data_IF_964391560960
#
_entry.id   IF_964391560960
#
_cell.length_a   1.000
_cell.length_b   1.000
_cell.length_c   1.000
_cell.angle_alpha   90.00
_cell.angle_beta   90.00
_cell.angle_gamma   90.00
#
_symmetry.space_group_name_H-M   'P 1'
#
loop_
_entity.id
_entity.type
_entity.pdbx_description
1 polymer ?
#
# COMPACT_ATOMS: atom_id res chain seq x y z
N UNK A 1 -58.46 79.26 14.78
CA UNK A 1 -57.18 77.98 14.82
C UNK A 1 -57.21 77.26 13.63
N UNK A 2 -56.85 78.24 12.43
CA UNK A 2 -56.77 77.37 11.00
C UNK A 2 -55.76 76.52 10.93
N UNK A 3 -56.09 75.32 11.21
CA UNK A 3 -55.21 73.91 10.37
C UNK A 3 -54.56 74.56 9.33
N UNK A 4 -52.97 74.44 9.32
CA UNK A 4 -52.40 74.45 7.89
C UNK A 4 -52.57 73.08 7.26
N UNK A 5 -53.29 72.93 6.35
CA UNK A 5 -53.77 71.81 5.13
C UNK A 5 -52.18 71.73 4.75
N UNK A 6 -51.42 70.98 4.93
CA UNK A 6 -50.23 70.28 4.04
C UNK A 6 -50.49 70.37 3.11
N UNK A 7 -50.08 70.78 2.20
CA UNK A 7 -50.19 70.83 0.78
C UNK A 7 -49.20 69.45 0.21
N UNK A 8 -50.51 68.40 -0.35
CA UNK A 8 -49.85 67.55 -1.00
C UNK A 8 -48.82 67.58 -1.99
N UNK A 9 -47.28 67.33 -1.79
CA UNK A 9 -46.49 67.35 -2.80
C UNK A 9 -46.83 66.91 -4.36
N UNK A 10 -45.81 67.20 -5.40
CA UNK A 10 -46.16 66.81 -6.95
C UNK A 10 -46.16 65.75 -7.21
N UNK A 11 -45.35 64.47 -6.28
CA UNK A 11 -45.71 63.16 -6.59
C UNK A 11 -46.68 62.50 -5.60
N UNK A 12 -47.54 63.49 -5.35
CA UNK A 12 -48.98 62.63 -4.31
C UNK A 12 -50.04 62.44 -4.90
N UNK A 13 -49.99 63.79 -6.25
CA UNK A 13 -50.81 63.94 -7.20
C UNK A 13 -51.17 63.02 -7.91
N UNK A 14 -50.31 62.27 -8.30
CA UNK A 14 -50.35 61.14 -9.68
C UNK A 14 -50.31 59.85 -9.05
N UNK A 15 -50.22 59.75 -7.20
CA UNK A 15 -51.00 58.70 -6.68
C UNK A 15 -52.35 58.72 -6.10
N UNK A 16 -52.97 59.50 -6.62
CA UNK A 16 -54.58 59.82 -6.43
C UNK A 16 -54.84 60.77 -7.72
N UNK A 17 -54.33 59.61 -9.09
CA UNK A 17 -54.70 59.72 -10.30
C UNK A 17 -54.96 61.05 -11.35
N UNK A 18 -54.71 62.16 -10.61
CA UNK A 18 -54.26 63.58 -10.99
C UNK A 18 -52.96 64.13 -11.87
N UNK A 19 -52.49 64.36 -12.94
CA UNK A 19 -51.56 64.36 -13.68
C UNK A 19 -51.77 65.77 -14.23
N UNK A 20 -51.18 67.05 -14.06
CA UNK A 20 -51.45 68.44 -14.65
C UNK A 20 -49.88 68.54 -15.72
N UNK A 21 -50.46 69.05 -16.27
CA UNK A 21 -49.24 69.20 -17.86
C UNK A 21 -49.45 70.79 -18.23
N UNK A 22 -48.24 71.39 -18.51
CA UNK A 22 -47.97 72.84 -19.45
C UNK A 22 -47.89 72.94 -20.79
N UNK A 23 -48.70 73.54 -21.43
CA UNK A 23 -48.46 73.97 -22.71
C UNK A 23 -47.89 75.04 -23.51
N UNK A 24 -46.80 75.23 -23.38
CA UNK A 24 -46.20 76.56 -23.69
C UNK A 24 -47.07 77.32 -25.40
N UNK A 25 -46.79 78.76 -25.02
CA UNK A 25 -47.33 79.30 -25.84
C UNK A 25 -46.37 78.89 -27.70
N UNK A 26 -45.31 78.56 -27.73
CA UNK A 26 -44.51 78.17 -28.40
C UNK A 26 -44.91 76.27 -29.50
N UNK A 27 -46.15 75.88 -28.61
CA UNK A 27 -45.88 74.42 -28.77
C UNK A 27 -45.47 73.67 -28.35
N UNK A 28 -44.39 73.74 -26.85
CA UNK A 28 -43.49 73.37 -26.45
C UNK A 28 -44.52 72.69 -25.45
N UNK A 29 -45.12 71.24 -25.29
CA UNK A 29 -45.40 70.84 -24.43
C UNK A 29 -44.62 70.61 -22.57
N UNK A 30 -44.64 70.37 -21.60
CA UNK A 30 -43.94 69.10 -20.81
C UNK A 30 -44.46 67.77 -21.33
N UNK A 31 -43.36 67.16 -21.46
CA UNK A 31 -43.92 65.41 -21.25
C UNK A 31 -44.15 65.03 -19.67
N UNK A 32 -43.16 65.78 -19.26
CA UNK A 32 -43.42 65.71 -17.96
C UNK A 32 -44.94 66.22 -16.61
N UNK A 33 -45.56 65.90 -16.23
CA UNK A 33 -46.25 66.19 -15.20
C UNK A 33 -45.58 67.26 -14.17
N UNK A 34 -46.29 68.56 -13.93
CA UNK A 34 -45.92 69.36 -12.75
C UNK A 34 -47.03 69.43 -11.71
N UNK A 35 -46.52 70.13 -10.80
CA UNK A 35 -47.76 70.49 -9.53
C UNK A 35 -48.51 71.14 -9.81
N UNK A 36 -49.60 71.21 -9.18
CA UNK A 36 -51.21 72.20 -9.21
C UNK A 36 -50.84 73.08 -9.35
N UNK A 37 -50.21 73.51 -8.15
CA UNK A 37 -49.58 75.14 -7.72
C UNK A 37 -48.70 75.74 -8.87
N UNK A 38 -47.82 75.02 -9.29
CA UNK A 38 -46.89 75.19 -10.71
C UNK A 38 -47.50 75.39 -11.32
N UNK A 39 -48.40 74.69 -12.07
CA UNK A 39 -49.47 75.06 -13.31
C UNK A 39 -50.26 76.25 -12.85
N UNK A 40 -51.09 76.52 -11.69
CA UNK A 40 -51.67 77.67 -11.34
C UNK A 40 -50.49 79.27 -11.23
N UNK A 41 -49.54 78.99 -11.19
CA UNK A 41 -48.40 79.82 -10.73
C UNK A 41 -48.16 80.19 -12.43
N UNK A 42 -47.86 79.11 -13.36
CA UNK A 42 -47.66 79.55 -14.41
C UNK A 42 -48.54 79.93 -15.68
N UNK A 43 -49.96 79.71 -14.92
CA UNK A 43 -51.38 79.89 -15.45
C UNK A 43 -51.67 82.15 -15.35
N UNK A 44 -51.45 81.73 -14.15
CA UNK A 44 -51.36 83.88 -13.55
C UNK A 44 -50.33 84.91 -14.33
N UNK A 45 -48.74 84.20 -14.59
CA UNK A 45 -47.96 84.67 -15.19
C UNK A 45 -47.87 84.87 -16.47
N UNK A 46 -47.95 83.76 -17.39
CA UNK A 46 -47.83 84.06 -18.75
C UNK A 46 -49.22 83.37 -19.66
N UNK A 47 -49.64 83.75 -20.41
CA UNK A 47 -50.51 83.31 -21.45
C UNK A 47 -50.65 81.75 -21.91
N UNK A 48 -49.46 81.00 -20.86
CA UNK A 48 -49.66 79.64 -21.39
C UNK A 48 -51.21 78.63 -20.98
N UNK A 49 -51.12 77.93 -21.52
CA UNK A 49 -52.72 76.94 -21.22
C UNK A 49 -52.06 75.70 -20.65
N UNK A 50 -53.26 75.23 -20.17
CA UNK A 50 -52.94 73.72 -19.50
C UNK A 50 -53.45 72.35 -19.52
N UNK A 51 -53.30 71.15 -19.47
CA UNK A 51 -53.85 70.29 -19.68
C UNK A 51 -53.92 69.39 -18.17
N UNK A 52 -55.01 68.97 -17.73
CA UNK A 52 -55.31 68.13 -16.68
C UNK A 52 -55.87 66.72 -17.06
N UNK A 53 -54.87 65.62 -16.78
CA UNK A 53 -55.84 64.17 -16.90
C UNK A 53 -55.86 63.53 -15.64
N UNK A 54 -57.04 63.14 -15.51
CA UNK A 54 -57.16 62.63 -14.19
C UNK A 54 -58.13 60.76 -14.39
N UNK A 55 -57.62 59.86 -13.56
CA UNK A 55 -57.76 58.56 -13.85
C UNK A 55 -59.08 58.42 -13.57
N UNK A 56 -60.27 57.46 -13.74
CA UNK A 56 -61.15 57.13 -13.46
C UNK A 56 -61.17 56.88 -11.68
N UNK A 57 -61.96 57.82 -11.35
CA UNK A 57 -62.37 57.69 -9.71
C UNK A 57 -62.52 56.13 -8.90
N UNK A 58 -63.17 55.47 -9.21
CA UNK A 58 -63.37 53.94 -8.71
C UNK A 58 -62.00 53.32 -8.88
N UNK A 59 -61.44 53.45 -9.98
CA UNK A 59 -59.94 53.02 -9.92
C UNK A 59 -58.75 53.25 -9.27
N UNK A 60 -58.59 54.50 -9.29
CA UNK A 60 -58.10 54.68 -8.18
C UNK A 60 -58.42 54.62 -6.98
N UNK A 61 -59.53 54.79 -6.28
CA UNK A 61 -59.51 54.34 -5.13
C UNK A 61 -59.60 52.98 -4.67
N UNK A 62 -59.49 52.16 -5.75
CA UNK A 62 -59.49 50.62 -5.54
C UNK A 62 -58.34 50.20 -5.17
N UNK A 63 -56.94 51.06 -5.62
CA UNK A 63 -55.80 50.65 -5.59
C UNK A 63 -55.53 51.17 -4.26
N UNK A 64 -55.94 52.29 -3.55
CA UNK A 64 -55.67 52.61 -2.50
C UNK A 64 -56.01 51.40 -1.70
N UNK A 65 -57.12 50.66 -1.67
CA UNK A 65 -57.63 49.28 -1.34
C UNK A 65 -56.81 48.52 -1.16
N UNK A 66 -56.83 47.78 -1.95
CA UNK A 66 -55.99 47.27 -2.13
C UNK A 66 -54.25 47.22 -1.46
N UNK A 67 -54.16 48.55 -1.64
CA UNK A 67 -52.61 48.56 -0.78
C UNK A 67 -52.86 48.87 0.84
N UNK A 68 -53.94 48.37 1.51
CA UNK A 68 -53.97 48.23 2.33
C UNK A 68 -55.13 49.38 3.38
N UNK A 69 -54.91 50.54 2.59
CA UNK A 69 -55.82 51.61 3.17
C UNK A 69 -57.23 51.87 3.49
N UNK A 70 -57.80 52.28 4.42
CA UNK A 70 -59.01 52.10 4.61
C UNK A 70 -59.69 52.98 4.07
N UNK A 71 -60.57 52.74 3.51
CA UNK A 71 -61.83 53.73 2.65
C UNK A 71 -61.99 55.18 3.02
N UNK A 72 -61.80 54.86 4.50
CA UNK A 72 -62.86 56.57 5.00
C UNK A 72 -61.26 57.62 4.39
N UNK A 73 -60.05 57.13 4.38
CA UNK A 73 -59.06 57.62 4.13
C UNK A 73 -58.98 57.92 3.03
N UNK A 74 -58.89 56.58 2.26
CA UNK A 74 -59.09 57.03 0.54
C UNK A 74 -59.56 57.89 0.09
N UNK A 75 -61.02 57.57 0.22
CA UNK A 75 -62.08 58.51 0.13
C UNK A 75 -61.83 60.08 0.00
N UNK A 76 -60.97 60.53 1.36
CA UNK A 76 -61.13 61.75 2.02
C UNK A 76 -59.85 62.12 1.24
N UNK A 77 -58.28 61.43 0.86
CA UNK A 77 -57.58 61.55 0.33
C UNK A 77 -57.37 62.53 -1.21
N UNK A 78 -58.24 61.49 -2.11
CA UNK A 78 -59.08 61.83 -3.19
C UNK A 78 -59.50 62.54 -3.71
N UNK A 79 -60.85 63.01 -2.04
CA UNK A 79 -61.11 64.14 -2.60
C UNK A 79 -60.57 65.65 -2.31
N UNK A 80 -59.59 65.39 -1.48
CA UNK A 80 -58.73 66.77 -1.43
C UNK A 80 -58.13 67.25 -2.10
N UNK A 81 -57.42 65.97 -2.84
CA UNK A 81 -56.62 66.24 -4.89
C UNK A 81 -57.29 66.77 -5.67
N UNK A 82 -58.37 66.26 -5.97
CA UNK A 82 -59.57 66.67 -7.05
C UNK A 82 -60.25 67.80 -6.72
N UNK A 83 -60.68 68.34 -5.54
CA UNK A 83 -60.93 69.58 -4.78
C UNK A 83 -60.18 70.92 -5.33
N UNK A 84 -58.75 70.64 -4.71
CA UNK A 84 -57.94 71.35 -5.58
C UNK A 84 -57.65 71.56 -7.02
N UNK A 85 -57.74 70.58 -8.14
CA UNK A 85 -57.40 70.30 -9.07
C UNK A 85 -58.68 71.44 -10.05
N UNK A 86 -59.95 70.71 -9.27
CA UNK A 86 -61.42 71.13 -9.90
C UNK A 86 -61.66 72.93 -9.44
N UNK A 87 -60.94 73.32 -8.31
CA UNK A 87 -60.82 74.69 -7.63
C UNK A 87 -59.88 75.79 -9.09
N UNK A 88 -58.80 74.93 -9.08
CA UNK A 88 -57.68 75.81 -10.21
C UNK A 88 -58.56 75.21 -11.89
N UNK A 89 -59.55 74.79 -12.12
CA UNK A 89 -60.16 74.43 -13.82
C UNK A 89 -61.63 75.64 -13.59
N UNK A 90 -62.34 76.11 -12.26
CA UNK A 90 -63.27 77.62 -11.98
C UNK A 90 -62.58 78.21 -12.25
N UNK A 91 -60.92 78.78 -11.53
CA UNK A 91 -60.67 79.73 -11.61
C UNK A 91 -60.06 80.18 -12.74
N UNK A 92 -59.42 79.11 -13.49
CA UNK A 92 -58.81 79.34 -15.22
C UNK A 92 -59.59 78.72 -16.33
N UNK A 93 -61.06 78.00 -16.14
CA UNK A 93 -61.40 77.47 -16.78
C UNK A 93 -61.21 77.59 -18.78
N UNK A 94 -60.79 78.42 -18.81
CA UNK A 94 -60.97 79.14 -20.68
C UNK A 94 -59.25 78.31 -20.95
N UNK A 95 -58.37 78.17 -19.94
CA UNK A 95 -56.95 77.66 -20.27
C UNK A 95 -56.53 76.75 -20.19
N UNK A 96 -57.52 75.92 -19.22
CA UNK A 96 -57.25 74.38 -18.64
C UNK A 96 -58.12 73.28 -19.31
N UNK A 97 -57.75 72.40 -20.15
CA UNK A 97 -58.46 71.36 -20.54
C UNK A 97 -58.54 70.05 -19.58
N UNK A 98 -59.30 69.67 -19.20
CA UNK A 98 -59.52 68.57 -18.04
C UNK A 98 -59.88 66.99 -19.02
N UNK A 99 -58.84 66.05 -19.11
CA UNK A 99 -59.21 65.30 -19.80
C UNK A 99 -59.03 63.34 -18.75
N UNK A 100 -59.89 62.75 -19.36
CA UNK A 100 -59.84 61.33 -18.71
C UNK A 100 -59.07 60.55 -18.91
N UNK A 101 -58.36 59.74 -18.14
CA UNK A 101 -57.34 58.92 -19.29
C UNK A 101 -58.21 57.76 -19.74
N UNK A 102 -57.60 56.84 -20.89
CA UNK A 102 -58.82 55.96 -21.40
C UNK A 102 -57.08 54.97 -21.30
N UNK A 103 -57.61 53.31 -21.41
CA UNK A 103 -56.72 52.18 -21.77
C UNK A 103 -56.99 51.82 -22.92
N UNK A 104 -57.95 52.36 -23.81
CA UNK A 104 -57.74 51.95 -25.18
C UNK A 104 -57.15 52.96 -26.47
N UNK A 105 -55.99 52.04 -26.80
CA UNK A 105 -55.23 53.07 -27.67
C UNK A 105 -56.14 53.87 -29.13
N UNK A 106 -56.69 53.36 -28.98
CA UNK A 106 -57.96 53.99 -30.54
C UNK A 106 -58.82 55.03 -29.89
N UNK A 107 -59.02 55.13 -28.62
CA UNK A 107 -59.38 56.38 -27.89
C UNK A 107 -58.87 57.48 -27.58
N UNK A 108 -57.47 56.53 -26.76
CA UNK A 108 -56.46 58.00 -27.38
C UNK A 108 -56.01 58.82 -28.04
N UNK A 109 -56.51 58.35 -29.10
CA UNK A 109 -55.81 59.15 -30.74
C UNK A 109 -56.91 59.93 -30.87
N UNK A 110 -58.20 59.35 -30.49
CA UNK A 110 -59.42 60.80 -30.70
C UNK A 110 -59.43 61.57 -29.68
N UNK A 111 -59.05 61.41 -28.79
CA UNK A 111 -58.95 62.49 -27.43
C UNK A 111 -57.87 63.53 -28.12
N UNK A 112 -56.94 62.43 -28.78
CA UNK A 112 -55.48 63.33 -29.20
C UNK A 112 -55.77 64.54 -30.46
N UNK A 113 -56.52 64.34 -31.15
CA UNK A 113 -57.35 64.58 -32.14
C UNK A 113 -58.62 66.00 -31.65
N UNK A 114 -59.57 65.63 -31.18
CA UNK A 114 -59.90 66.63 -30.16
C UNK A 114 -59.44 67.42 -29.45
N UNK A 115 -58.15 67.28 -28.45
CA UNK A 115 -56.90 68.12 -27.53
C UNK A 115 -56.49 68.92 -28.84
N UNK A 116 -55.47 68.59 -29.78
CA UNK A 116 -55.42 69.50 -31.16
C UNK A 116 -56.43 70.52 -31.78
N UNK A 117 -57.54 70.46 -31.73
CA UNK A 117 -58.39 71.29 -32.26
C UNK A 117 -58.53 72.78 -30.84
N UNK A 118 -58.63 72.06 -30.22
CA UNK A 118 -58.46 73.55 -28.76
C UNK A 118 -57.10 73.96 -28.49
N UNK A 119 -56.12 72.99 -28.93
CA UNK A 119 -54.52 73.33 -28.49
C UNK A 119 -54.05 73.41 -29.81
N UNK A 120 -54.35 74.39 -30.91
CA UNK A 120 -53.21 74.46 -32.14
C UNK A 120 -51.57 74.32 -32.11
N UNK A 121 -51.07 73.27 -32.68
CA UNK A 121 -49.59 72.91 -32.55
C UNK A 121 -48.70 72.82 -31.42
N UNK A 122 -49.72 72.46 -30.28
CA UNK A 122 -48.77 71.61 -28.96
C UNK A 122 -48.36 70.12 -29.35
N UNK A 123 -47.49 69.79 -28.62
CA UNK A 123 -47.18 68.66 -28.40
C UNK A 123 -48.01 67.62 -27.48
N UNK A 124 -49.02 66.84 -27.38
CA UNK A 124 -49.85 66.34 -26.50
C UNK A 124 -49.04 65.04 -25.23
N UNK A 125 -49.21 65.18 -24.18
CA UNK A 125 -48.78 64.08 -23.45
C UNK A 125 -49.31 62.64 -23.68
N UNK A 126 -48.42 61.91 -23.36
CA UNK A 126 -49.42 60.57 -23.77
C UNK A 126 -50.94 60.41 -22.58
N UNK A 127 -51.52 60.05 -23.48
CA UNK A 127 -52.63 59.81 -22.75
C UNK A 127 -53.31 58.06 -22.08
N UNK A 128 -52.70 57.51 -22.24
CA UNK A 128 -52.49 55.98 -21.85
C UNK A 128 -51.75 55.63 -20.68
N UNK A 129 -52.21 54.90 -20.12
CA UNK A 129 -51.52 54.95 -18.65
C UNK A 129 -51.53 53.16 -18.91
N UNK A 130 -50.50 52.31 -18.31
CA UNK A 130 -50.10 51.02 -18.42
C UNK A 130 -50.25 50.50 -16.84
N UNK A 131 -51.04 51.21 -16.30
CA UNK A 131 -51.43 50.78 -14.84
C UNK A 131 -51.92 49.42 -14.78
N UNK A 132 -51.70 48.26 -13.99
CA UNK A 132 -52.61 47.10 -13.55
C UNK A 132 -53.52 47.01 -13.08
N UNK A 133 -54.57 46.84 -13.51
CA UNK A 133 -55.73 46.77 -13.27
C UNK A 133 -56.28 46.53 -11.97
N UNK A 134 -56.42 46.87 -10.89
CA UNK A 134 -57.06 46.74 -9.68
C UNK A 134 -58.25 45.27 -9.31
N UNK A 135 -58.19 44.92 -8.64
CA UNK A 135 -58.95 43.43 -8.01
C UNK A 135 -60.43 43.92 -7.99
N UNK A 136 -61.25 43.40 -9.22
CA UNK A 136 -62.63 43.95 -9.16
C UNK A 136 -63.47 43.91 -8.52
N UNK A 137 -63.05 43.21 -7.57
CA UNK A 137 -63.78 43.39 -6.16
C UNK A 137 -63.72 44.76 -5.28
N UNK A 138 -62.32 45.13 -5.35
CA UNK A 138 -61.95 46.64 -4.40
C UNK A 138 -62.27 48.06 -5.45
N UNK A 139 -62.79 47.75 -6.44
CA UNK A 139 -62.97 48.56 -7.70
C UNK A 139 -64.73 48.71 -7.69
N UNK A 140 -65.73 47.73 -7.45
CA UNK A 140 -67.05 47.83 -7.23
C UNK A 140 -66.88 48.41 -6.15
N UNK A 141 -65.85 47.99 -4.76
CA UNK A 141 -66.62 48.87 -3.82
C UNK A 141 -66.36 49.98 -3.62
N UNK A 142 -65.07 50.69 -4.15
CA UNK A 142 -64.79 52.37 -4.64
C UNK A 142 -65.79 53.13 -5.41
N UNK A 143 -66.33 52.14 -6.54
CA UNK A 143 -67.70 52.89 -7.37
C UNK A 143 -68.93 53.01 -6.69
N UNK A 144 -69.48 51.64 -5.61
CA UNK A 144 -70.48 51.80 -4.56
C UNK A 144 -70.40 53.07 -3.55
N UNK A 145 -69.15 52.97 -3.25
CA UNK A 145 -68.94 54.41 -1.85
C UNK A 145 -68.52 55.31 -1.98
N UNK A 146 -67.88 55.82 -3.52
CA UNK A 146 -67.94 57.39 -4.24
C UNK A 146 -69.34 57.75 -4.73
N UNK A 147 -70.15 56.53 -4.87
CA UNK A 147 -71.75 57.04 -5.64
C UNK A 147 -72.33 56.72 -4.45
N UNK A 148 -72.05 56.49 -3.11
CA UNK A 148 -73.13 56.90 -2.26
C UNK A 148 -72.69 58.18 -1.31
N UNK A 149 -71.55 58.70 -1.12
CA UNK A 149 -71.31 59.85 -0.23
C UNK A 149 -71.19 60.95 -1.46
N UNK A 150 -72.26 62.08 -1.58
CA UNK A 150 -73.04 63.04 -2.01
C UNK A 150 -71.70 64.18 -2.33
N UNK A 151 -70.83 64.40 -1.66
CA UNK A 151 -69.67 64.95 -1.37
C UNK A 151 -69.05 64.83 -2.82
N UNK A 152 -68.21 63.55 -2.73
CA UNK A 152 -67.84 62.64 -3.60
C UNK A 152 -68.75 62.63 -4.99
N UNK A 153 -69.55 62.65 -4.66
CA UNK A 153 -70.88 61.92 -6.26
C UNK A 153 -70.98 63.58 -7.19
N UNK A 154 -70.85 64.61 -6.13
CA UNK A 154 -70.89 65.81 -6.76
C UNK A 154 -69.78 66.12 -7.57
N UNK A 155 -68.32 65.85 -6.91
CA UNK A 155 -67.54 66.18 -7.57
C UNK A 155 -66.68 65.51 -8.65
N UNK A 156 -67.49 64.08 -8.80
CA UNK A 156 -67.02 62.78 -9.95
C UNK A 156 -68.14 63.42 -11.14
N UNK A 157 -69.44 64.05 -10.75
CA UNK A 157 -70.21 64.72 -11.65
C UNK A 157 -69.78 65.98 -12.16
N UNK A 158 -68.90 67.03 -11.16
CA UNK A 158 -68.36 67.73 -11.81
C UNK A 158 -67.10 67.51 -12.61
N UNK A 159 -66.49 66.42 -12.27
CA UNK A 159 -65.42 66.25 -12.98
C UNK A 159 -65.87 65.59 -14.53
N UNK A 160 -66.50 64.88 -14.21
CA UNK A 160 -66.97 64.15 -15.73
C UNK A 160 -67.77 64.97 -16.46
N UNK A 161 -68.65 65.96 -15.91
CA UNK A 161 -69.47 67.21 -16.94
C UNK A 161 -68.83 68.44 -17.54
N UNK A 162 -67.20 68.74 -16.69
CA UNK A 162 -66.33 69.50 -17.30
C UNK A 162 -65.19 68.36 -18.27
N UNK A 163 -64.88 67.71 -17.91
CA UNK A 163 -64.17 66.57 -19.17
C UNK A 163 -64.26 66.93 -20.24
N UNK A 164 -63.57 66.70 -21.36
CA UNK A 164 -63.18 66.17 -22.93
C UNK A 164 -64.34 65.25 -23.12
N UNK A 165 -63.50 64.26 -22.43
CA UNK A 165 -64.06 63.09 -22.59
C UNK A 165 -64.26 62.29 -20.98
N UNK A 166 -65.02 61.81 -20.49
CA UNK A 166 -64.97 61.39 -19.28
C UNK A 166 -64.27 59.79 -19.03
N UNK A 167 -63.51 59.41 -18.27
CA UNK A 167 -62.74 57.81 -18.43
C UNK A 167 -63.98 56.98 -18.47
N UNK A 168 -63.26 55.78 -19.47
CA UNK A 168 -64.76 54.71 -18.89
C UNK A 168 -64.47 53.70 -17.34
N UNK A 169 -65.54 53.84 -16.53
CA UNK A 169 -65.64 52.89 -15.76
C UNK A 169 -65.62 51.54 -16.83
N UNK A 170 -64.50 51.02 -15.47
CA UNK A 170 -64.53 49.05 -15.90
C UNK A 170 -65.50 48.58 -14.88
N UNK A 171 -66.01 49.07 -14.13
CA UNK A 171 -67.00 48.31 -13.76
C UNK A 171 -68.59 48.79 -14.03
N UNK A 172 -69.08 48.36 -14.22
CA UNK A 172 -71.14 48.78 -14.77
C UNK A 172 -71.94 48.52 -13.59
N UNK A 173 -71.54 49.19 -12.55
CA UNK A 173 -72.71 48.48 -11.43
C UNK A 173 -73.47 50.17 -11.04
N UNK A 174 -74.83 49.31 -11.00
CA UNK A 174 -75.86 50.49 -11.40
C UNK A 174 -75.92 51.08 -10.02
N UNK A 175 -75.62 52.63 -9.89
CA UNK A 175 -75.58 53.36 -8.59
C UNK A 175 -76.52 53.26 -8.33
N UNK A 176 -77.91 53.13 -9.28
CA UNK A 176 -79.72 52.90 -8.55
C UNK A 176 -80.28 51.58 -8.09
N UNK A 177 -78.73 50.62 -7.85
CA UNK A 177 -78.96 49.48 -7.34
C UNK A 177 -77.69 48.66 -6.62
N UNK A 178 -77.76 49.48 -5.41
CA UNK A 178 -76.62 48.86 -4.64
C UNK A 178 -76.37 47.75 -4.00
N UNK A 179 -77.49 47.01 -3.97
CA UNK A 179 -78.51 45.92 -3.44
C UNK A 179 -77.76 44.28 -4.30
N UNK A 180 -78.31 44.97 -5.12
CA UNK A 180 -77.52 43.79 -6.66
C UNK A 180 -76.50 44.01 -6.96
N UNK A 181 -75.28 45.16 -6.51
CA UNK A 181 -74.30 45.08 -7.02
C UNK A 181 -73.27 44.29 -5.62
N UNK A 182 -73.70 44.76 -4.34
CA UNK A 182 -73.42 43.58 -3.56
C UNK A 182 -73.77 42.40 -3.18
N UNK A 183 -74.54 42.24 -3.81
CA UNK A 183 -75.35 40.63 -3.71
C UNK A 183 -73.55 39.92 -4.90
N UNK A 184 -73.84 40.43 -6.21
CA UNK A 184 -72.66 40.13 -7.23
C UNK A 184 -71.28 39.94 -6.72
N UNK A 185 -71.22 40.78 -5.72
CA UNK A 185 -69.86 40.83 -4.97
C UNK A 185 -69.89 39.56 -4.10
N UNK A 186 -70.87 39.71 -3.08
CA UNK A 186 -70.46 38.55 -2.05
C UNK A 186 -70.26 37.66 -2.54
N UNK A 187 -71.07 36.99 -3.64
CA UNK A 187 -71.15 36.22 -4.63
C UNK A 187 -69.74 35.16 -5.30
N UNK A 188 -68.77 36.57 -5.58
CA UNK A 188 -67.57 36.43 -6.12
C UNK A 188 -67.00 35.78 -5.03
N UNK A 189 -67.02 36.41 -3.97
CA UNK A 189 -65.95 36.57 -2.93
C UNK A 189 -65.99 35.03 -2.00
N UNK A 190 -67.06 34.55 -1.98
CA UNK A 190 -67.53 33.08 -1.53
C UNK A 190 -66.88 31.93 -2.70
N UNK A 191 -67.49 32.72 -3.60
CA UNK A 191 -66.52 31.27 -4.92
C UNK A 191 -65.37 31.33 -4.31
N UNK A 192 -64.37 32.41 -4.71
CA UNK A 192 -62.99 32.56 -4.15
C UNK A 192 -62.53 31.77 -3.20
N UNK A 193 -63.47 32.35 -1.72
CA UNK A 193 -63.26 31.40 -0.95
C UNK A 193 -63.39 30.24 -0.34
N UNK A 194 -64.46 29.72 -1.39
CA UNK A 194 -64.25 28.38 -1.71
C UNK A 194 -63.29 27.61 -2.71
N UNK A 195 -63.23 28.19 -3.17
CA UNK A 195 -61.73 27.63 -3.91
C UNK A 195 -60.51 27.84 -3.24
N UNK A 196 -60.20 28.37 -2.46
CA UNK A 196 -59.26 28.32 -2.01
C UNK A 196 -58.99 27.39 -0.38
N UNK A 197 -60.32 27.30 0.19
CA UNK A 197 -60.62 26.38 0.67
C UNK A 197 -60.43 25.01 0.15
N UNK A 198 -60.79 24.78 -1.07
CA UNK A 198 -60.51 23.47 -1.72
C UNK A 198 -58.98 23.64 -1.86
N UNK A 199 -58.28 24.29 -2.41
CA UNK A 199 -56.56 23.75 -2.68
C UNK A 199 -56.15 23.81 -1.06
N UNK A 200 -56.58 24.44 -0.07
CA UNK A 200 -55.61 23.92 1.17
C UNK A 200 -56.14 22.48 1.41
N UNK A 201 -57.09 21.66 0.79
CA UNK A 201 -57.58 20.86 1.17
C UNK A 201 -56.54 19.68 0.70
N UNK A 202 -56.77 19.74 -0.58
CA UNK A 202 -55.31 18.97 -1.44
C UNK A 202 -54.16 19.45 -0.80
N UNK A 203 -53.67 20.88 -0.29
CA UNK A 203 -52.34 20.72 0.03
C UNK A 203 -52.36 19.88 1.09
N UNK A 204 -53.10 20.07 2.05
CA UNK A 204 -52.61 18.95 3.39
C UNK A 204 -52.80 17.55 2.70
N UNK A 205 -53.81 17.38 1.93
CA UNK A 205 -53.62 15.78 1.32
C UNK A 205 -52.19 15.68 1.15
N UNK A 206 -51.42 16.30 -0.16
CA UNK A 206 -50.48 15.84 -0.54
C UNK A 206 -49.04 16.30 0.84
N UNK A 207 -49.33 16.73 1.66
CA UNK A 207 -48.47 16.92 2.63
C UNK A 207 -48.43 15.47 3.62
N UNK A 208 -49.83 15.09 4.11
CA UNK A 208 -50.08 13.98 4.28
C UNK A 208 -49.29 12.40 4.00
N UNK A 209 -49.59 12.76 2.46
CA UNK A 209 -48.71 11.78 1.56
C UNK A 209 -47.28 11.68 1.36
N UNK A 210 -46.88 12.80 1.39
CA UNK A 210 -45.02 13.18 2.05
C UNK A 210 -44.94 13.01 2.85
N UNK A 211 -45.32 13.02 3.65
CA UNK A 211 -44.85 12.40 5.33
C UNK A 211 -45.16 11.11 5.22
N UNK A 212 -45.73 10.20 5.07
CA UNK A 212 -45.93 9.11 4.84
C UNK A 212 -44.88 8.46 3.84
N UNK A 213 -44.17 8.89 2.43
CA UNK A 213 -43.47 8.33 2.10
C UNK A 213 -42.46 8.82 2.43
N UNK A 214 -41.60 10.02 3.38
CA UNK A 214 -40.49 9.89 4.48
C UNK A 214 -40.46 9.52 5.51
N UNK A 215 -41.30 8.35 5.59
CA UNK A 215 -41.46 7.67 6.90
C UNK A 215 -40.76 6.68 6.77
N UNK A 216 -41.63 5.79 5.55
CA UNK A 216 -41.67 4.58 4.64
C UNK A 216 -40.29 4.55 4.16
N UNK A 217 -39.19 5.58 3.88
CA UNK A 217 -37.78 5.38 3.22
C UNK A 217 -37.03 5.80 4.60
N UNK A 218 -37.18 6.86 5.57
CA UNK A 218 -36.54 6.29 6.90
C UNK A 218 -36.03 4.92 7.58
N UNK A 219 -37.88 4.36 7.68
CA UNK A 219 -37.57 3.09 7.86
C UNK A 219 -36.65 2.00 7.29
N UNK A 220 -36.46 2.24 5.51
CA UNK A 220 -35.88 1.64 4.61
C UNK A 220 -34.23 2.09 5.05
N UNK A 221 -34.16 3.63 4.91
CA UNK A 221 -32.90 3.73 5.64
C UNK A 221 -31.87 3.35 6.76
N UNK A 222 -32.68 3.04 7.74
CA UNK A 222 -32.32 2.62 9.08
C UNK A 222 -32.29 0.85 8.99
N UNK A 223 -33.09 0.15 7.75
CA UNK A 223 -32.55 -1.39 8.11
C UNK A 223 -31.38 -1.47 7.44
N UNK A 224 -31.20 -0.94 5.85
CA UNK A 224 -30.20 -0.95 5.26
C UNK A 224 -28.43 -0.31 6.19
N UNK A 225 -28.85 0.27 6.83
CA UNK A 225 -27.62 0.70 8.15
C UNK A 225 -27.48 -0.57 9.26
N UNK A 226 -28.61 -1.18 9.32
CA UNK A 226 -28.21 -2.27 10.41
C UNK A 226 -27.81 -3.18 9.69
N UNK A 227 -28.47 -3.68 8.22
CA UNK A 227 -27.51 -4.85 7.46
C UNK A 227 -26.12 -4.27 6.51
N UNK A 228 -25.68 -2.77 7.01
CA UNK A 228 -24.49 -2.55 6.66
C UNK A 228 -23.60 -2.92 7.85
N UNK A 229 -24.07 -2.31 9.00
CA UNK A 229 -23.49 -2.61 10.19
C UNK A 229 -22.87 -4.20 10.52
N UNK A 230 -23.98 -5.16 9.95
CA UNK A 230 -23.93 -6.74 10.24
C UNK A 230 -22.45 -7.12 9.43
N UNK A 231 -22.47 -6.15 8.08
CA UNK A 231 -21.52 -6.56 7.32
C UNK A 231 -20.32 -6.22 7.45
N UNK A 232 -19.99 -5.16 7.96
CA UNK A 232 -18.78 -4.53 8.40
C UNK A 232 -18.36 -5.44 9.52
N UNK A 233 -19.28 -5.55 10.45
CA UNK A 233 -18.77 -7.12 11.56
C UNK A 233 -18.54 -8.00 11.06
N UNK A 234 -18.68 -8.42 10.27
CA UNK A 234 -18.62 -9.53 9.32
C UNK A 234 -16.77 -9.43 8.78
N UNK A 235 -16.84 -8.71 7.84
CA UNK A 235 -15.56 -8.20 7.46
C UNK A 235 -14.43 -7.89 8.49
N UNK A 236 -14.67 -7.11 9.72
CA UNK A 236 -13.84 -6.83 10.48
C UNK A 236 -13.47 -8.20 11.58
N UNK A 237 -14.51 -9.33 11.21
CA UNK A 237 -13.77 -10.64 11.78
C UNK A 237 -12.99 -11.67 10.65
N UNK A 238 -13.20 -11.36 9.16
CA UNK A 238 -12.63 -12.00 8.36
C UNK A 238 -11.43 -11.10 8.51
N UNK A 239 -11.19 -9.83 8.53
CA UNK A 239 -9.45 -8.92 8.52
C UNK A 239 -8.91 -10.09 10.07
N UNK A 240 -9.58 -10.15 10.97
CA UNK A 240 -8.31 -10.84 12.17
C UNK A 240 -8.42 -12.06 11.97
N UNK A 241 -9.26 -12.28 11.14
CA UNK A 241 -9.02 -14.31 11.10
C UNK A 241 -7.62 -14.27 10.10
N UNK A 242 -8.06 -13.28 8.50
CA UNK A 242 -6.78 -13.48 8.37
C UNK A 242 -5.54 -13.46 8.28
N UNK A 243 -5.19 -11.87 9.88
CA UNK A 243 -4.33 -11.43 10.16
C UNK A 243 -3.88 -13.03 11.21
N UNK A 244 -4.27 -13.45 11.58
CA UNK A 244 -3.56 -14.43 12.56
C UNK A 244 -3.39 -15.58 11.35
N UNK A 245 -3.87 -15.91 10.07
CA UNK A 245 -3.11 -16.95 9.58
C UNK A 245 -1.45 -16.29 9.00
N UNK A 246 -2.24 -14.90 8.58
CA UNK A 246 -0.93 -14.20 7.79
C UNK A 246 0.39 -14.46 9.37
N UNK A 247 0.26 -14.24 10.56
CA UNK A 247 1.24 -14.32 11.41
C UNK A 247 1.72 -16.16 11.04
N UNK A 248 0.37 -17.17 11.51
CA UNK A 248 0.89 -18.23 11.53
C UNK A 248 2.01 -18.57 10.78
N UNK A 249 1.74 -18.39 8.77
CA UNK A 249 2.61 -18.11 7.98
C UNK A 249 4.30 -17.83 8.18
N UNK A 250 4.20 -16.46 8.63
CA UNK A 250 5.49 -15.83 8.94
C UNK A 250 6.43 -17.14 9.95
N UNK A 251 5.41 -17.31 10.87
CA UNK A 251 6.20 -18.20 11.52
C UNK A 251 6.84 -19.80 11.13
N UNK A 252 5.96 -20.24 10.62
CA UNK A 252 6.42 -21.32 9.73
C UNK A 252 7.05 -20.97 8.27
N UNK A 253 7.11 -19.62 8.08
CA UNK A 253 8.70 -19.34 6.83
C UNK A 253 9.74 -19.32 7.76
N UNK A 254 9.78 -19.05 8.92
CA UNK A 254 10.85 -18.95 10.19
C UNK A 254 11.73 -20.38 9.91
N UNK A 255 10.75 -20.84 10.74
CA UNK A 255 10.89 -22.63 10.92
C UNK A 255 11.61 -23.20 9.93
N UNK A 256 10.67 -22.67 8.65
CA UNK A 256 11.08 -23.51 7.60
C UNK A 256 13.05 -23.41 7.25
N UNK A 257 13.09 -21.98 7.04
CA UNK A 257 14.21 -21.43 7.17
C UNK A 257 15.68 -22.32 8.14
N UNK A 258 14.85 -22.08 9.27
CA UNK A 258 15.93 -22.53 10.13
C UNK A 258 16.55 -24.12 10.04
N UNK A 259 15.23 -24.77 9.72
CA UNK A 259 15.06 -26.28 9.25
C UNK A 259 16.14 -26.44 8.01
N UNK A 260 15.79 -25.69 7.02
CA UNK A 260 16.90 -25.77 5.67
C UNK A 260 18.48 -25.11 6.14
N UNK A 261 18.69 -24.19 7.10
CA UNK A 261 19.91 -24.40 7.11
C UNK A 261 20.73 -25.25 7.94
N UNK A 262 20.14 -25.93 8.90
CA UNK A 262 20.54 -27.14 9.39
C UNK A 262 20.31 -28.50 8.73
N UNK A 263 19.91 -29.24 7.55
CA UNK A 263 19.83 -29.66 6.90
C UNK A 263 20.97 -29.12 5.36
N UNK A 264 21.18 -27.92 5.65
CA UNK A 264 22.54 -27.24 4.67
C UNK A 264 24.05 -28.05 5.23
N UNK A 265 23.85 -27.50 6.48
CA UNK A 265 24.64 -28.14 7.24
C UNK A 265 25.29 -29.65 7.88
N UNK A 266 24.05 -30.14 8.00
CA UNK A 266 24.11 -32.29 7.94
C UNK A 266 24.60 -32.41 6.48
N UNK A 267 24.30 -31.92 5.53
CA UNK A 267 24.56 -32.35 3.68
C UNK A 267 26.24 -31.84 4.01
N UNK A 268 26.85 -30.66 4.38
CA UNK A 268 28.56 -30.45 4.46
C UNK A 268 28.99 -30.94 5.06
N UNK A 269 28.02 -31.55 6.30
CA UNK A 269 29.22 -32.48 7.05
C UNK A 269 28.59 -34.23 7.14
N UNK A 270 28.16 -34.63 5.58
CA UNK A 270 28.17 -35.78 5.56
C UNK A 270 29.18 -35.99 4.09
N UNK A 271 29.15 -34.75 3.63
CA UNK A 271 29.83 -34.62 2.10
C UNK A 271 31.21 -34.94 3.13
N UNK A 272 31.91 -34.00 4.22
CA UNK A 272 33.02 -34.16 4.71
C UNK A 272 33.30 -35.83 5.22
N UNK A 273 32.17 -35.96 5.97
CA UNK A 273 32.59 -38.01 6.19
C UNK A 273 32.72 -38.91 5.52
N UNK A 274 32.02 -38.98 4.11
CA UNK A 274 32.22 -39.45 3.06
C UNK A 274 33.58 -39.04 2.25
N UNK A 275 33.96 -38.24 2.30
CA UNK A 275 35.95 -37.96 1.52
C UNK A 275 36.59 -38.79 3.11
N UNK A 276 36.04 -38.35 4.22
CA UNK A 276 37.37 -38.98 4.99
C UNK A 276 37.53 -40.43 5.20
N UNK A 277 35.95 -40.98 5.09
CA UNK A 277 36.05 -42.44 4.75
C UNK A 277 35.99 -42.99 3.38
N UNK A 278 36.63 -42.09 2.18
CA UNK A 278 37.44 -42.45 1.37
C UNK A 278 38.68 -42.62 1.08
N UNK A 279 39.22 -41.56 1.95
CA UNK A 279 40.79 -41.14 1.93
C UNK A 279 41.14 -42.24 2.88
N UNK A 280 40.57 -42.89 4.10
CA UNK A 280 40.77 -43.79 4.93
C UNK A 280 41.03 -45.10 4.29
N UNK A 281 39.56 -45.62 3.60
CA UNK A 281 39.49 -47.05 2.92
C UNK A 281 40.94 -46.56 2.07
N UNK A 282 41.24 -45.70 0.77
CA UNK A 282 42.59 -45.52 0.25
C UNK A 282 43.98 -46.02 1.41
N UNK A 283 43.59 -45.47 2.03
CA UNK A 283 45.19 -45.57 2.86
C UNK A 283 45.32 -47.02 3.57
N UNK A 284 43.89 -47.69 4.26
CA UNK A 284 43.69 -48.73 4.45
C UNK A 284 44.34 -49.46 3.39
N UNK A 285 43.71 -49.78 1.97
CA UNK A 285 44.40 -50.04 1.06
C UNK A 285 45.69 -50.56 0.66
N UNK A 286 46.25 -49.09 0.69
CA UNK A 286 47.74 -49.15 0.64
C UNK A 286 48.77 -50.23 1.55
N UNK A 287 47.89 -49.70 3.16
CA UNK A 287 48.68 -50.16 4.61
C UNK A 287 48.90 -51.72 3.81
N UNK A 288 47.61 -52.55 3.50
CA UNK A 288 47.23 -53.96 2.91
C UNK A 288 48.22 -54.43 2.08
N UNK A 289 48.51 -53.64 1.03
CA UNK A 289 49.14 -54.00 0.08
C UNK A 289 50.74 -54.07 0.44
N UNK A 290 51.03 -53.06 1.40
CA UNK A 290 52.39 -53.22 1.72
C UNK A 290 52.72 -54.11 2.74
N UNK A 291 51.92 -54.80 3.72
CA UNK A 291 51.39 -55.87 4.25
C UNK A 291 51.97 -57.41 3.24
N UNK A 292 50.84 -57.46 2.29
CA UNK A 292 51.42 -58.15 1.39
C UNK A 292 52.74 -58.67 1.02
N UNK A 293 53.17 -57.16 0.30
CA UNK A 293 54.72 -57.34 -0.28
C UNK A 293 56.00 -57.38 1.07
N UNK A 294 55.55 -56.81 2.48
CA UNK A 294 56.29 -57.56 3.42
C UNK A 294 56.27 -59.13 3.82
N UNK A 295 55.22 -59.19 4.10
CA UNK A 295 55.18 -60.83 3.82
C UNK A 295 55.57 -61.90 2.65
N UNK A 296 55.60 -61.26 1.71
CA UNK A 296 56.40 -61.88 0.26
C UNK A 296 57.69 -61.91 0.41
N UNK A 297 58.21 -60.48 0.45
CA UNK A 297 59.96 -60.58 1.31
C UNK A 297 60.46 -61.39 2.26
N UNK A 298 59.42 -61.25 3.52
CA UNK A 298 59.68 -62.13 4.84
C UNK A 298 60.12 -63.60 4.46
N UNK A 299 58.93 -64.05 3.84
CA UNK A 299 58.85 -65.49 2.80
C UNK A 299 60.44 -65.75 1.91
N UNK A 300 60.51 -65.02 1.31
CA UNK A 300 61.79 -65.21 0.50
C UNK A 300 62.80 -65.38 1.20
N UNK A 301 63.02 -64.06 2.26
CA UNK A 301 64.46 -64.19 3.24
C UNK A 301 64.48 -65.37 4.06
N UNK A 302 63.33 -65.85 4.67
CA UNK A 302 63.21 -67.21 4.84
C UNK A 302 63.50 -68.41 4.30
N UNK A 303 63.09 -68.18 2.97
CA UNK A 303 63.60 -69.61 2.21
C UNK A 303 65.17 -69.26 1.95
N UNK A 304 65.56 -68.06 1.21
CA UNK A 304 67.15 -68.34 1.61
C UNK A 304 67.56 -68.45 2.57
N UNK A 305 67.45 -68.18 4.22
CA UNK A 305 68.35 -68.51 5.07
C UNK A 305 67.98 -70.10 5.21
N UNK A 306 66.74 -70.32 5.18
CA UNK A 306 66.76 -72.25 5.30
C UNK A 306 67.64 -72.64 4.34
N UNK A 307 67.68 -72.04 3.12
CA UNK A 307 69.15 -73.32 2.01
C UNK A 307 70.03 -72.96 2.84
N UNK A 308 70.60 -71.44 3.08
CA UNK A 308 72.21 -71.43 3.51
C UNK A 308 72.34 -72.18 4.70
N UNK A 309 71.11 -72.32 5.64
CA UNK A 309 71.28 -73.38 7.20
C UNK A 309 71.52 -74.83 6.38
N UNK A 310 70.95 -75.28 5.62
CA UNK A 310 70.86 -76.72 5.05
C UNK A 310 72.41 -76.95 4.45
N UNK A 311 72.88 -75.76 3.70
CA UNK A 311 74.20 -75.65 3.13
C UNK A 311 75.66 -75.88 4.01
N UNK A 312 75.11 -74.91 5.06
CA UNK A 312 76.12 -74.77 6.40
C UNK A 312 76.16 -76.07 6.83
N UNK A 313 74.85 -76.88 7.20
CA UNK A 313 75.19 -78.21 7.93
C UNK A 313 75.27 -79.45 7.57
N UNK A 314 75.69 -79.20 5.94
CA UNK A 314 76.15 -80.14 4.93
C UNK A 314 77.69 -80.24 5.22
N UNK A 315 78.21 -78.45 4.80
CA UNK A 315 79.32 -78.72 4.94
C UNK A 315 79.97 -79.14 6.27
N UNK A 316 79.32 -78.38 7.44
CA UNK A 316 79.12 -78.85 8.54
C UNK A 316 79.99 -80.44 9.13
N UNK A 317 78.87 -81.56 8.54
CA UNK A 317 78.87 -82.68 8.28
C UNK A 317 80.24 -83.33 7.31
N UNK A 318 80.29 -82.75 6.32
CA UNK A 318 81.54 -82.95 5.71
C UNK A 318 82.70 -82.69 6.36
N UNK A 319 82.74 -81.70 6.90
CA UNK A 319 84.05 -81.26 7.69
C UNK A 319 83.99 -82.24 9.04
N UNK A 320 83.41 -82.70 9.50
CA UNK A 320 82.98 -83.61 11.00
C UNK A 320 83.49 -84.85 10.38
N UNK A 321 83.13 -85.49 8.95
CA UNK A 321 83.59 -86.79 8.50
C UNK A 321 85.33 -86.47 8.19
N UNK A 322 85.76 -85.40 7.71
CA UNK A 322 86.81 -84.96 6.98
C UNK A 322 87.77 -85.22 8.61
N UNK A 323 87.54 -85.02 9.79
CA UNK A 323 87.99 -84.96 10.91
C UNK A 323 88.20 -86.62 11.79
N UNK A 324 87.03 -87.12 11.34
CA UNK A 324 86.96 -88.37 11.82
C UNK A 324 87.68 -89.09 10.99
N UNK A 325 88.07 -88.98 9.35
CA UNK A 325 88.93 -89.60 9.03
C UNK A 325 90.72 -89.03 9.10
N UNK A 326 91.05 -87.79 8.98
CA UNK A 326 92.14 -87.88 9.77
C UNK A 326 92.61 -88.30 11.29
N UNK A 327 91.33 -88.14 11.89
CA UNK A 327 91.81 -88.98 13.00
C UNK A 327 91.92 -90.16 12.97
N UNK A 328 91.27 -91.10 12.24
CA UNK A 328 91.91 -92.72 11.79
C UNK A 328 93.10 -92.64 11.07
N UNK A 329 93.47 -91.98 10.11
CA UNK A 329 94.53 -91.69 9.33
C UNK A 329 95.67 -91.71 10.10
N UNK A 330 95.53 -90.60 11.09
CA UNK A 330 97.22 -90.24 13.00
C UNK A 330 96.35 -91.56 13.53
N UNK A 331 95.63 -92.05 13.73
CA UNK A 331 95.80 -93.31 14.75
C UNK A 331 96.50 -94.75 13.87
N UNK A 332 95.86 -94.40 12.74
CA UNK A 332 96.61 -95.76 11.85
C UNK A 332 98.42 -95.79 11.90
N UNK A 333 98.63 -94.17 11.49
CA UNK A 333 100.12 -93.69 11.90
C UNK A 333 100.67 -94.06 12.87
N UNK A 334 99.91 -93.70 14.05
CA UNK A 334 100.46 -93.75 15.15
C UNK A 334 100.85 -94.98 15.64
N UNK A 335 99.67 -96.13 15.22
CA UNK A 335 99.99 -97.66 15.47
C UNK A 335 101.18 -98.02 14.76
N UNK A 336 101.48 -97.52 13.48
CA UNK A 336 102.85 -97.74 12.62
C UNK A 336 103.70 -97.28 13.24
N UNK A 337 103.96 -96.18 13.49
CA UNK A 337 105.58 -95.81 14.13
C UNK A 337 105.44 -96.31 15.19
N UNK A 338 104.52 -96.96 16.44
CA UNK A 338 104.35 -97.53 17.48
C UNK A 338 105.56 -99.05 17.46
N UNK A 339 104.39 -99.61 16.10
CA UNK A 339 105.02 -101.20 15.46
C UNK A 339 106.42 -100.71 14.99
N UNK A 340 106.87 -99.82 14.45
CA UNK A 340 107.98 -99.59 13.98
C UNK A 340 108.96 -99.46 15.12
N UNK A 341 108.78 -98.50 16.15
CA UNK A 341 109.10 -98.78 17.79
C UNK A 341 110.02 -99.65 18.49
N UNK A 342 108.48 -100.49 18.59
CA UNK A 342 108.76 -102.17 18.85
C UNK A 342 109.77 -102.81 18.16
N UNK A 343 110.02 -102.76 16.88
CA UNK A 343 110.58 -103.41 15.73
C UNK A 343 112.51 -103.22 16.13
N UNK A 344 112.22 -101.63 16.49
CA UNK A 344 113.70 -101.12 16.48
C UNK A 344 114.10 -101.05 18.03
N UNK A 345 113.57 -101.58 19.24
CA UNK A 345 113.68 -101.95 20.38
C UNK A 345 114.32 -103.12 20.29
N UNK A 346 113.26 -104.32 19.82
CA UNK A 346 113.40 -105.73 19.60
C UNK A 346 114.95 -105.86 18.86
N UNK A 347 115.39 -104.73 17.53
CA UNK A 347 116.04 -105.23 17.00
C UNK A 347 117.78 -104.43 17.98
N UNK A 348 117.61 -103.40 18.94
CA UNK A 348 118.55 -103.05 19.71
C UNK A 348 119.00 -104.30 20.18
N UNK A 349 117.52 -104.63 21.00
CA UNK A 349 117.86 -105.21 22.34
C UNK A 349 118.61 -107.09 21.21
N UNK A 350 118.14 -107.49 20.24
CA UNK A 350 119.33 -108.47 19.45
C UNK A 350 120.28 -107.71 19.21
N UNK A 351 120.86 -106.85 19.35
CA UNK A 351 122.26 -106.32 19.12
C UNK A 351 123.11 -105.85 19.73
N UNK A 352 122.06 -105.66 21.51
CA UNK A 352 122.65 -105.97 22.83
C UNK A 352 123.26 -107.21 23.32
N UNK A 353 122.05 -108.25 22.92
CA UNK A 353 122.41 -109.68 23.27
C UNK A 353 123.81 -110.43 22.28
N UNK A 354 123.91 -110.01 21.25
CA UNK A 354 125.11 -109.92 20.23
C UNK A 354 126.17 -109.26 20.90
N UNK A 355 126.21 -107.90 21.58
CA UNK A 355 127.21 -107.30 21.53
C UNK A 355 127.63 -108.27 23.08
N UNK A 356 126.92 -108.39 24.20
CA UNK A 356 127.23 -109.57 25.43
C UNK A 356 127.92 -110.63 25.02
N UNK A 357 127.02 -111.91 23.93
CA UNK A 357 127.70 -112.92 23.45
C UNK A 357 128.78 -112.81 22.95
N UNK A 358 129.46 -110.99 22.43
CA UNK A 358 131.07 -110.98 21.79
C UNK A 358 132.04 -111.02 23.06
N UNK A 359 131.11 -110.26 24.21
CA UNK A 359 132.11 -109.65 25.19
C UNK A 359 132.40 -111.10 25.84
N UNK A 360 131.15 -112.17 26.18
CA UNK A 360 130.96 -113.25 26.97
C UNK A 360 132.21 -113.81 26.18
N UNK A 361 132.30 -113.73 25.05
CA UNK A 361 133.33 -114.86 23.94
C UNK A 361 134.79 -114.33 24.07
N UNK A 362 134.75 -113.13 24.07
CA UNK A 362 136.33 -112.30 24.92
C UNK A 362 136.55 -112.83 25.91
N UNK A 363 135.61 -112.88 26.92
CA UNK A 363 135.94 -113.45 28.28
C UNK A 363 136.38 -114.66 28.27
N UNK A 364 135.62 -115.68 27.83
CA UNK A 364 136.36 -116.68 27.67
C UNK A 364 137.87 -117.15 27.18
N UNK A 365 138.00 -116.17 25.71
CA UNK A 365 138.94 -116.47 25.44
C UNK A 365 140.27 -115.66 26.55
N UNK A 366 140.12 -115.01 27.36
CA UNK A 366 140.73 -114.05 27.92
C UNK A 366 141.46 -115.25 29.29
N UNK A 367 139.78 -116.42 29.42
CA UNK A 367 140.03 -117.36 30.52
C UNK A 367 140.83 -118.53 30.48
N UNK A 368 140.73 -118.74 28.83
CA UNK A 368 141.57 -120.07 27.89
C UNK A 368 142.95 -119.43 27.79
N UNK A 369 143.21 -118.14 28.02
CA UNK A 369 144.56 -117.28 27.87
C UNK A 369 145.16 -117.89 29.12
N UNK A 370 144.75 -117.38 29.91
CA UNK A 370 145.43 -117.64 31.69
C UNK A 370 145.56 -118.71 31.90
N UNK A 371 144.62 -119.89 31.57
CA UNK A 371 144.76 -121.30 31.83
C UNK A 371 146.20 -121.52 30.87
N UNK A 372 146.27 -121.11 29.65
CA UNK A 372 147.60 -121.45 28.84
C UNK A 372 148.68 -121.06 29.54
N UNK A 373 149.17 -119.86 30.23
CA UNK A 373 149.67 -118.67 31.65
C UNK A 373 150.27 -119.85 31.82
N UNK A 374 149.12 -120.35 32.72
CA UNK A 374 149.66 -121.33 34.17
C UNK A 374 150.41 -122.81 33.99
N UNK A 375 149.67 -123.12 32.84
CA UNK A 375 150.32 -124.40 31.95
C UNK A 375 151.83 -123.96 31.71
N UNK A 376 152.47 -122.70 31.35
CA UNK A 376 153.11 -122.50 30.74
C UNK A 376 154.45 -121.96 32.22
N UNK A 377 153.87 -121.84 33.59
CA UNK A 377 154.03 -120.87 35.13
C UNK A 377 154.67 -122.51 35.79
N UNK A 378 154.10 -123.70 35.64
CA UNK A 378 154.12 -124.62 36.45
C UNK A 378 155.90 -125.86 36.43
N UNK A 379 155.93 -125.68 37.42
CA UNK A 379 157.68 -126.14 37.45
C UNK A 379 157.48 -127.45 38.20
N UNK A 380 156.70 -128.52 37.74
CA UNK A 380 156.98 -129.39 37.45
C UNK A 380 158.17 -130.18 36.34
N UNK A 381 159.04 -130.81 36.81
CA UNK A 381 160.14 -131.30 35.46
C UNK A 381 159.65 -132.63 34.86
N UNK A 382 158.69 -133.36 35.41
CA UNK A 382 157.84 -134.13 34.82
C UNK A 382 156.93 -134.08 33.47
N UNK A 383 156.37 -132.98 33.28
CA UNK A 383 155.05 -132.39 32.41
C UNK A 383 155.85 -131.28 31.17
N UNK A 384 157.02 -131.01 32.02
CA UNK A 384 157.24 -129.42 31.26
C UNK A 384 158.14 -129.79 30.25
N UNK A 385 158.88 -130.75 29.91
CA UNK A 385 159.79 -131.35 29.10
C UNK A 385 159.23 -131.50 27.45
N UNK A 386 158.12 -132.48 27.12
CA UNK A 386 157.28 -132.25 26.30
C UNK A 386 157.40 -131.27 24.94
N UNK A 387 156.17 -130.74 25.92
CA UNK A 387 155.52 -128.89 25.78
C UNK A 387 157.00 -127.93 25.38
N UNK A 388 157.78 -127.54 25.65
CA UNK A 388 158.95 -127.03 25.61
C UNK A 388 159.55 -127.09 23.55
N UNK A 389 159.70 -128.72 23.57
CA UNK A 389 159.36 -129.29 21.92
C UNK A 389 158.84 -128.81 20.88
N UNK A 390 157.52 -128.65 20.97
CA UNK A 390 156.51 -128.19 20.47
C UNK A 390 156.36 -126.63 19.77
N UNK A 391 156.80 -125.73 21.04
CA UNK A 391 156.73 -124.54 20.95
C UNK A 391 157.56 -124.20 19.72
N UNK A 392 158.79 -124.93 19.62
CA UNK A 392 159.69 -124.37 18.12
C UNK A 392 159.13 -124.93 17.24
N UNK A 393 158.19 -125.59 16.73
CA UNK A 393 157.53 -126.10 15.71
C UNK A 393 156.70 -124.96 15.70
N UNK A 394 155.93 -124.17 16.07
CA UNK A 394 154.94 -123.29 15.90
C UNK A 394 154.86 -121.69 16.31
N UNK A 395 156.75 -121.38 17.01
CA UNK A 395 156.64 -119.91 16.38
C UNK A 395 158.15 -119.62 15.79
N UNK A 396 157.71 -119.63 14.60
CA UNK A 396 158.43 -118.82 13.36
C UNK A 396 157.94 -117.56 13.02
N UNK A 397 156.97 -117.29 13.65
CA UNK A 397 155.32 -117.37 13.45
C UNK A 397 154.70 -115.75 14.41
#
# INVERSE_FOLDING_TARGET
MESMRSVPGDAESEAFGFAAHLLGPDGSGTQMPVGVSELAGHLERSGTQGIIIYEDPSTVIAHLLESGRPLNKALAQWRAVAQEHLALCRKSGRRIALCGTTQDSAEAVILSEQLSERFAKTKLPGLSTAVSPPDPFFVALAALSAGRDSVTRDMIEELLARSIVPPVSPVNLSVDDPESSLETLLGRWNSAHTEFGSQVVDLNGQVAQLEKTLHETSESLEETRKALGSAEGSLAKKISALNSQGQEIANLIKERDTAQTAEEKQSRTAVLLNHQVSELEAALKSRVDEVIRLNADRKALVETHEKKVSELEAALKSRADEVTRLNADRTALLEKHEKKVTELERSLNRARQSLDGTEAALAENERLQSQIDEIYASTSWRITMPMRSIKRLFVGI
#
